data_IF_369838073636
#
_entry.id   IF_369838073636
#
_cell.length_a   1.000
_cell.length_b   1.000
_cell.length_c   1.000
_cell.angle_alpha   90.00
_cell.angle_beta   90.00
_cell.angle_gamma   90.00
#
_symmetry.space_group_name_H-M   'P 1'
#
loop_
_entity.id
_entity.type
_entity.pdbx_description
1 polymer ?
#
# COMPACT_ATOMS: atom_id res chain seq x y z
N UNK A 1 -3.41 10.36 -20.94
CA UNK A 1 -3.70 11.64 -20.45
C UNK A 1 -1.81 11.19 -19.58
N UNK A 2 -0.63 12.13 -19.89
CA UNK A 2 0.32 12.26 -18.81
C UNK A 2 -0.06 12.58 -17.93
N UNK A 3 0.18 12.39 -15.91
CA UNK A 3 -0.31 13.28 -15.09
C UNK A 3 -0.06 14.64 -15.01
N UNK A 4 -0.78 15.52 -15.91
CA UNK A 4 -0.03 17.07 -15.43
C UNK A 4 -0.78 17.10 -14.37
N UNK A 5 0.28 17.79 -13.65
CA UNK A 5 -0.05 18.39 -11.81
C UNK A 5 -0.89 19.35 -12.41
N UNK A 6 -0.75 20.36 -13.16
CA UNK A 6 -1.45 21.53 -13.07
C UNK A 6 -2.62 21.51 -13.79
N UNK A 7 -3.43 20.48 -14.61
CA UNK A 7 -4.91 20.05 -14.68
C UNK A 7 -5.25 18.89 -13.80
N UNK A 8 -4.01 18.66 -12.52
CA UNK A 8 -4.93 17.47 -11.67
C UNK A 8 -5.46 18.98 -10.95
N UNK A 9 -4.46 20.01 -10.40
CA UNK A 9 -5.07 20.75 -9.44
C UNK A 9 -6.22 21.70 -9.97
N UNK A 10 -6.61 22.27 -11.42
CA UNK A 10 -7.18 22.75 -11.92
C UNK A 10 -8.74 22.12 -11.11
N UNK A 11 -8.02 20.62 -11.71
CA UNK A 11 -10.09 19.33 -11.49
C UNK A 11 -10.34 19.52 -10.37
N UNK A 12 -8.86 19.29 -9.23
CA UNK A 12 -9.47 19.69 -7.73
C UNK A 12 -9.99 20.92 -7.16
N UNK A 13 -10.04 21.82 -7.87
CA UNK A 13 -10.76 23.46 -7.72
C UNK A 13 -11.69 23.04 -7.91
N UNK A 14 -12.42 21.98 -9.00
CA UNK A 14 -13.63 21.83 -9.77
C UNK A 14 -14.93 21.25 -8.66
N UNK A 15 -14.22 20.85 -7.06
CA UNK A 15 -14.86 19.86 -6.15
C UNK A 15 -15.51 18.49 -6.56
N UNK A 16 -14.77 17.95 -7.86
CA UNK A 16 -14.48 16.52 -8.36
C UNK A 16 -14.16 15.75 -7.22
N UNK A 17 -14.48 14.02 -7.27
CA UNK A 17 -14.17 13.73 -5.86
C UNK A 17 -12.88 13.25 -5.96
N UNK A 18 -12.03 13.18 -5.47
CA UNK A 18 -10.40 12.68 -5.68
C UNK A 18 -10.53 11.13 -4.98
N UNK A 19 -11.40 10.56 -4.85
CA UNK A 19 -11.37 8.84 -4.80
C UNK A 19 -12.31 8.74 -5.97
N UNK A 20 -12.85 9.54 -7.26
CA UNK A 20 -13.54 9.15 -8.33
C UNK A 20 -12.82 7.59 -9.06
N UNK A 21 -13.63 6.63 -9.01
CA UNK A 21 -13.48 5.79 -10.12
C UNK A 21 -13.15 6.20 -11.44
N UNK A 22 -11.89 5.69 -11.76
CA UNK A 22 -11.55 5.75 -13.22
C UNK A 22 -12.29 4.60 -14.08
N UNK A 23 -13.14 4.80 -14.70
CA UNK A 23 -14.09 3.83 -15.53
C UNK A 23 -13.29 3.44 -16.80
N UNK A 24 -12.14 4.18 -16.93
CA UNK A 24 -11.23 3.62 -18.48
C UNK A 24 -9.55 3.58 -17.74
N UNK A 25 -9.18 2.55 -17.31
CA UNK A 25 -7.75 2.52 -17.20
C UNK A 25 -6.96 2.79 -18.48
N UNK A 26 -6.04 3.03 -18.56
CA UNK A 26 -4.72 3.02 -19.49
C UNK A 26 -3.67 1.43 -19.18
N UNK A 27 -3.95 0.60 -20.56
CA UNK A 27 -3.15 -1.06 -20.23
C UNK A 27 -1.97 -0.75 -20.31
N UNK A 28 -1.49 0.45 -20.96
CA UNK A 28 0.11 0.30 -20.85
C UNK A 28 0.72 -0.40 -19.92
N UNK A 29 1.95 -1.48 -20.76
CA UNK A 29 2.77 -2.29 -20.00
C UNK A 29 3.76 -1.11 -18.76
N UNK A 30 3.41 -1.32 -17.55
CA UNK A 30 3.92 -0.79 -16.33
C UNK A 30 4.66 -2.07 -15.55
N UNK A 31 5.62 -1.70 -14.83
CA UNK A 31 5.93 -2.95 -13.49
C UNK A 31 4.82 -3.62 -12.47
N UNK A 32 3.62 -2.41 -12.40
CA UNK A 32 2.38 -2.59 -11.41
C UNK A 32 1.84 -3.72 -12.61
N UNK A 33 1.74 -3.24 -14.16
CA UNK A 33 0.45 -4.70 -14.72
C UNK A 33 1.47 -5.75 -14.76
N UNK A 34 2.89 -5.70 -14.50
CA UNK A 34 3.31 -7.20 -14.60
C UNK A 34 2.83 -8.11 -12.97
N UNK A 35 3.06 -7.52 -11.58
CA UNK A 35 2.60 -7.51 -10.61
C UNK A 35 0.52 -7.92 -10.53
N UNK A 36 0.06 -6.87 -11.19
CA UNK A 36 -1.56 -7.54 -10.98
C UNK A 36 -1.56 -8.84 -11.91
N UNK A 37 -0.88 -9.08 -13.44
CA UNK A 37 -0.87 -10.07 -13.72
C UNK A 37 -0.54 -11.57 -13.02
N UNK A 38 0.14 -11.78 -12.33
CA UNK A 38 0.78 -12.09 -11.74
C UNK A 38 0.30 -12.64 -10.57
N UNK A 39 -0.26 -11.44 -9.80
CA UNK A 39 -1.92 -12.43 -8.72
C UNK A 39 -2.97 -12.54 -9.11
N UNK A 40 -3.21 -12.42 -10.49
CA UNK A 40 -4.37 -12.55 -11.21
C UNK A 40 -5.29 -11.78 -10.78
N UNK A 41 -5.42 -10.81 -10.38
CA UNK A 41 -6.82 -9.35 -9.70
C UNK A 41 -7.32 -8.68 -11.23
N UNK A 42 -6.20 -9.13 -12.23
CA UNK A 42 -7.43 -8.88 -13.67
C UNK A 42 -8.38 -9.82 -14.39
N UNK A 43 -8.29 -11.08 -13.45
CA UNK A 43 -9.24 -12.10 -14.16
C UNK A 43 -10.22 -12.06 -14.54
N UNK A 44 -11.70 -11.15 -14.04
CA UNK A 44 -12.91 -10.66 -15.30
C UNK A 44 -13.30 -9.67 -14.51
N UNK A 45 -13.23 -8.61 -13.73
CA UNK A 45 -14.05 -8.22 -13.74
C UNK A 45 -13.13 -6.30 -13.20
N UNK A 46 -13.78 -5.61 -13.98
CA UNK A 46 -12.61 -3.90 -14.53
C UNK A 46 -12.74 -3.75 -13.08
N UNK A 47 -11.23 -3.90 -12.92
CA UNK A 47 -10.82 -2.55 -11.66
C UNK A 47 -10.94 -1.06 -12.09
N UNK A 48 -11.81 -0.44 -11.02
CA UNK A 48 -11.57 1.09 -11.16
C UNK A 48 -10.53 1.63 -10.45
N UNK A 49 -9.52 2.07 -10.99
CA UNK A 49 -8.55 2.73 -10.05
C UNK A 49 -9.08 4.13 -9.50
N UNK A 50 -8.93 4.61 -8.32
CA UNK A 50 -8.49 5.98 -8.34
C UNK A 50 -7.50 6.81 -9.06
N UNK A 51 -7.51 8.45 -8.58
CA UNK A 51 -6.63 9.05 -9.32
C UNK A 51 -5.42 8.76 -8.81
N UNK A 52 -5.36 8.30 -7.69
CA UNK A 52 -4.20 8.02 -7.07
C UNK A 52 -3.57 6.77 -7.30
N UNK A 53 -3.99 5.46 -7.67
CA UNK A 53 -3.88 4.57 -7.96
C UNK A 53 -3.12 4.68 -9.56
N UNK A 54 -4.02 5.36 -10.28
CA UNK A 54 -3.33 5.82 -11.51
C UNK A 54 -2.13 6.61 -11.13
N UNK A 55 -2.12 7.38 -10.49
CA UNK A 55 -0.76 8.52 -11.03
C UNK A 55 0.12 7.74 -10.22
N UNK A 56 0.17 6.45 -9.43
CA UNK A 56 1.11 5.02 -8.89
C UNK A 56 1.53 4.37 -10.28
N UNK A 57 0.62 3.94 -10.82
CA UNK A 57 0.54 2.77 -11.95
C UNK A 57 1.39 2.65 -12.87
N UNK A 58 1.50 4.19 -13.19
CA UNK A 58 2.09 5.34 -13.93
C UNK A 58 3.76 5.88 -13.33
N UNK A 59 3.67 5.62 -12.14
CA UNK A 59 5.31 6.70 -11.39
C UNK A 59 5.22 8.13 -11.46
N UNK A 60 4.11 8.67 -11.55
CA UNK A 60 3.89 9.87 -11.77
C UNK A 60 3.78 10.24 -10.10
N UNK A 61 4.81 10.30 -9.20
CA UNK A 61 5.23 10.79 -8.07
C UNK A 61 4.60 11.94 -7.92
N UNK A 62 4.67 12.87 -8.04
CA UNK A 62 4.37 14.57 -8.19
C UNK A 62 2.87 14.37 -8.50
N UNK A 63 2.01 13.94 -8.95
CA UNK A 63 0.80 14.07 -8.97
C UNK A 63 0.21 13.18 -7.81
N UNK A 64 0.68 12.09 -7.41
CA UNK A 64 0.42 11.05 -6.54
C UNK A 64 0.84 11.92 -4.96
N UNK A 65 1.68 12.50 -4.95
CA UNK A 65 1.99 13.43 -3.61
C UNK A 65 1.26 14.58 -3.60
N UNK A 66 0.76 15.30 -4.34
CA UNK A 66 -0.16 16.01 -4.51
C UNK A 66 -1.68 15.58 -4.15
N UNK A 67 -2.18 14.28 -4.88
CA UNK A 67 -3.31 13.60 -4.30
C UNK A 67 -3.15 13.35 -2.78
N UNK A 68 -1.92 12.44 -2.44
CA UNK A 68 -2.21 12.20 -0.95
C UNK A 68 -2.06 13.59 -0.42
N UNK A 69 -1.51 14.59 -0.48
CA UNK A 69 -2.07 15.96 0.64
C UNK A 69 -3.06 16.67 0.48
N UNK A 70 -3.90 16.68 -1.03
CA UNK A 70 -5.23 16.38 -0.70
C UNK A 70 -6.59 15.87 -0.29
N UNK A 71 -5.88 14.81 0.66
CA UNK A 71 -6.49 13.52 1.41
C UNK A 71 -6.94 12.66 0.50
N UNK A 72 -6.81 12.66 -0.69
CA UNK A 72 -6.65 10.86 -1.21
C UNK A 72 -5.72 9.54 -0.38
N UNK A 73 -6.88 8.66 -0.16
CA UNK A 73 -6.40 7.49 0.39
C UNK A 73 -5.37 6.31 0.10
N UNK A 74 -4.10 5.94 0.76
CA UNK A 74 -3.30 5.20 0.27
C UNK A 74 -3.01 4.02 0.82
N UNK A 75 -3.70 4.36 2.17
CA UNK A 75 -3.09 3.67 2.92
C UNK A 75 -3.92 2.27 3.45
N UNK A 76 -4.91 2.25 3.05
CA UNK A 76 -5.70 1.20 2.90
C UNK A 76 -6.23 0.57 1.50
N UNK A 77 -6.82 -0.94 1.99
CA UNK A 77 -7.70 -1.31 0.40
C UNK A 77 -9.03 -0.64 -0.20
N UNK A 78 -8.31 -0.62 -1.22
CA UNK A 78 -10.03 0.19 -2.23
C UNK A 78 -10.52 -1.22 -2.83
N UNK A 79 -11.91 -1.49 -2.56
CA UNK A 79 -12.96 -2.48 -3.05
C UNK A 79 -12.81 -2.90 -4.35
N UNK A 80 -12.67 -1.30 -5.17
CA UNK A 80 -13.14 -1.51 -6.71
C UNK A 80 -11.66 -2.02 -7.07
N UNK A 81 -10.07 -1.95 -6.52
CA UNK A 81 -9.18 -2.37 -7.08
C UNK A 81 -8.76 -3.68 -6.76
N UNK A 82 -9.64 -4.54 -6.50
CA UNK A 82 -9.06 -5.94 -5.81
C UNK A 82 -8.18 -6.00 -4.47
N UNK A 83 -8.74 -4.80 -3.82
CA UNK A 83 -8.21 -4.32 -2.00
C UNK A 83 -6.48 -3.63 -2.26
N UNK A 84 -6.06 -3.44 -3.34
CA UNK A 84 -4.72 -2.61 -3.45
C UNK A 84 -5.14 -1.01 -2.56
N UNK A 85 -3.63 -0.79 -1.61
CA UNK A 85 -3.34 0.01 -1.13
C UNK A 85 -2.29 -0.01 -2.46
N UNK A 86 -1.74 2.35 -2.38
CA UNK A 86 -1.22 2.52 -2.67
C UNK A 86 0.33 2.52 -2.50
N UNK A 87 0.16 1.66 -1.05
CA UNK A 87 1.94 0.79 -0.83
C UNK A 87 2.26 -0.23 -1.97
N UNK A 88 1.40 -1.13 -2.31
CA UNK A 88 1.53 -2.17 -3.04
C UNK A 88 1.68 -1.77 -4.96
N UNK A 89 1.11 -0.57 -4.58
CA UNK A 89 1.62 0.24 -5.92
C UNK A 89 3.28 0.60 -5.87
N UNK A 90 3.16 1.59 -4.70
CA UNK A 90 4.60 2.15 -4.77
C UNK A 90 5.69 0.79 -4.74
N UNK A 91 5.31 -0.15 -4.05
CA UNK A 91 6.69 -1.51 -4.05
C UNK A 91 6.25 -2.07 -5.20
N UNK A 92 5.34 -2.20 -5.85
CA UNK A 92 4.74 -2.59 -7.59
C UNK A 92 5.84 -1.99 -8.24
N UNK A 93 6.15 -0.42 -7.66
CA UNK A 93 6.60 0.37 -9.04
C UNK A 93 8.10 0.86 -8.54
N UNK A 94 8.76 0.06 -7.59
CA UNK A 94 10.29 0.48 -7.33
C UNK A 94 10.56 1.30 -6.79
N UNK A 95 9.03 2.51 -6.33
CA UNK A 95 9.13 4.06 -5.73
C UNK A 95 9.24 4.24 -4.45
N UNK A 96 11.35 4.17 -4.64
CA UNK A 96 11.69 4.30 -3.11
C UNK A 96 11.60 5.46 -2.41
N UNK A 97 11.50 6.56 -3.56
CA UNK A 97 11.49 8.08 -2.84
C UNK A 97 10.18 8.25 -2.86
N UNK A 98 9.15 7.72 -3.11
CA UNK A 98 7.77 8.09 -2.65
C UNK A 98 7.82 7.21 -1.37
N UNK A 99 8.17 6.13 -1.14
CA UNK A 99 8.42 5.69 0.12
C UNK A 99 8.62 6.32 1.21
N UNK A 100 10.45 6.84 0.96
CA UNK A 100 10.81 7.68 2.14
C UNK A 100 10.13 9.11 2.40
N UNK A 101 9.40 9.41 1.53
CA UNK A 101 8.10 10.76 1.10
C UNK A 101 7.35 10.15 2.22
N UNK A 102 6.50 9.20 2.05
CA UNK A 102 5.29 8.68 2.84
C UNK A 102 6.04 8.78 3.85
N UNK A 103 7.29 7.73 4.42
CA UNK A 103 7.53 7.94 5.84
C UNK A 103 7.82 9.24 6.43
N UNK A 104 8.74 10.32 5.68
CA UNK A 104 8.45 11.28 6.49
C UNK A 104 7.35 12.03 6.16
N UNK A 105 6.35 12.16 5.99
CA UNK A 105 4.80 12.75 6.12
C UNK A 105 4.37 11.96 7.68
N UNK A 106 4.64 10.53 7.83
CA UNK A 106 3.68 10.05 8.37
C UNK A 106 4.49 9.47 9.81
N UNK A 107 5.71 9.64 9.69
CA UNK A 107 6.60 9.81 11.03
C UNK A 107 7.76 10.88 11.41
N UNK A 108 8.03 12.02 10.09
CA UNK A 108 8.77 12.91 10.49
C UNK A 108 8.55 13.68 11.42
N UNK A 109 9.51 15.07 12.02
CA UNK A 109 9.27 15.60 12.92
C UNK A 109 8.04 16.81 12.69
N UNK A 110 7.70 16.78 11.07
CA UNK A 110 6.11 17.80 11.08
C UNK A 110 5.02 17.08 10.17
N UNK A 111 4.88 15.88 10.93
CA UNK A 111 3.99 14.31 10.84
C UNK A 111 2.70 15.61 10.81
N UNK A 112 2.13 15.91 9.92
CA UNK A 112 0.68 16.67 9.94
C UNK A 112 0.00 16.55 8.33
N UNK A 113 0.10 15.63 7.93
CA UNK A 113 -1.05 16.02 6.01
C UNK A 113 -1.09 14.73 5.79
N UNK A 114 0.00 13.38 5.90
CA UNK A 114 -0.73 12.42 5.57
C UNK A 114 -0.43 10.89 6.12
N UNK A 115 -0.72 11.30 7.68
CA UNK A 115 -0.34 9.89 9.12
C UNK A 115 -2.08 10.56 9.36
N UNK A 116 -2.70 10.77 8.28
CA UNK A 116 -3.85 10.64 8.44
C UNK A 116 -4.80 8.80 9.36
N UNK A 117 -4.14 8.28 9.25
CA UNK A 117 -4.97 7.27 9.32
C UNK A 117 -3.56 5.93 9.62
N UNK A 118 -3.67 5.73 11.45
CA UNK A 118 -3.28 5.03 11.72
C UNK A 118 -1.55 5.08 11.88
N UNK A 119 -0.66 4.04 13.00
CA UNK A 119 0.40 3.52 12.95
C UNK A 119 0.95 2.69 12.13
N UNK A 120 0.02 2.16 11.33
CA UNK A 120 0.15 0.97 10.20
C UNK A 120 -0.53 1.18 8.70
N UNK A 121 0.21 1.04 8.07
CA UNK A 121 0.02 1.62 6.67
C UNK A 121 0.20 0.28 5.55
N UNK A 122 0.41 -0.99 6.11
CA UNK A 122 0.15 -2.23 4.77
C UNK A 122 -0.45 -3.03 5.92
N UNK A 123 -1.57 -3.33 4.69
CA UNK A 123 -2.53 -4.39 4.72
C UNK A 123 -2.64 -5.05 3.45
N UNK A 124 -3.09 -6.50 3.52
CA UNK A 124 -3.45 -7.33 2.77
C UNK A 124 -4.42 -6.60 1.34
N UNK A 125 -4.40 -7.10 0.09
CA UNK A 125 -5.04 -7.04 -0.90
C UNK A 125 -6.33 -8.08 -0.48
N UNK A 126 -7.00 -7.95 -1.64
CA UNK A 126 -8.57 -9.53 -1.43
C UNK A 126 -7.66 -10.58 -1.69
N UNK A 127 -6.49 -10.90 -2.05
CA UNK A 127 -6.03 -12.10 -2.52
C UNK A 127 -4.76 -12.59 -1.08
N UNK A 128 -5.01 -11.75 -0.33
CA UNK A 128 -3.88 -11.91 1.21
C UNK A 128 -2.59 -11.31 0.99
N UNK A 129 -2.17 -10.74 -0.56
CA UNK A 129 -0.85 -10.26 -0.40
C UNK A 129 -0.78 -8.91 0.07
N UNK A 130 0.59 -8.83 0.74
CA UNK A 130 0.91 -7.45 1.50
C UNK A 130 2.03 -6.80 0.23
N UNK A 131 2.28 -5.49 0.56
CA UNK A 131 3.34 -4.72 0.03
C UNK A 131 4.50 -5.54 -0.31
N UNK A 132 5.22 -6.09 0.83
CA UNK A 132 6.58 -7.17 0.20
C UNK A 132 6.79 -8.04 -0.53
N UNK A 133 5.09 -8.47 -0.89
CA UNK A 133 4.86 -9.56 -2.00
C UNK A 133 4.98 -8.70 -3.10
N UNK A 134 4.32 -7.48 -3.29
CA UNK A 134 5.09 -6.74 -4.47
C UNK A 134 6.00 -6.40 -4.45
N UNK A 135 6.46 -6.02 -3.84
CA UNK A 135 8.07 -5.62 -3.96
C UNK A 135 8.65 -6.83 -4.74
N UNK A 136 8.91 -7.90 -4.09
CA UNK A 136 9.19 -9.36 -4.62
C UNK A 136 8.76 -9.43 -5.97
N UNK A 137 7.75 -9.46 -6.18
CA UNK A 137 7.64 -10.14 -7.87
C UNK A 137 7.36 -8.80 -9.20
N UNK A 138 7.64 -7.40 -8.80
CA UNK A 138 8.65 -6.70 -9.42
C UNK A 138 10.10 -6.43 -9.72
N UNK A 139 10.58 -7.75 -8.94
CA UNK A 139 11.71 -7.88 -9.72
C UNK A 139 12.15 -8.37 -10.98
N UNK A 140 13.34 -8.27 -11.64
CA UNK A 140 13.81 -8.50 -13.20
C UNK A 140 14.42 -9.85 -12.64
N UNK A 141 15.13 -10.38 -13.95
CA UNK A 141 16.31 -10.57 -13.97
C UNK A 141 17.61 -10.18 -13.27
N UNK A 142 18.65 -11.29 -12.33
CA UNK A 142 18.92 -10.73 -11.51
C UNK A 142 20.16 -10.10 -12.47
N UNK A 143 20.27 -8.78 -12.66
CA UNK A 143 21.70 -7.90 -13.50
C UNK A 143 22.83 -7.65 -12.54
N UNK A 144 23.25 -8.26 -12.29
CA UNK A 144 24.73 -8.02 -10.59
C UNK A 144 24.50 -7.09 -9.78
N UNK A 145 23.35 -6.36 -9.73
CA UNK A 145 22.95 -5.25 -8.53
C UNK A 145 22.31 -5.98 -7.35
N UNK A 146 22.62 -5.10 -6.59
CA UNK A 146 21.80 -5.29 -5.22
C UNK A 146 19.63 -5.41 -5.60
N UNK A 147 19.38 -6.04 -4.94
CA UNK A 147 17.81 -6.20 -5.28
C UNK A 147 17.19 -5.14 -4.91
N UNK A 148 16.01 -4.78 -6.04
CA UNK A 148 15.18 -3.19 -5.83
C UNK A 148 14.23 -4.11 -4.41
N UNK A 149 13.72 -4.83 -4.27
CA UNK A 149 13.17 -5.51 -3.15
C UNK A 149 13.83 -5.38 -1.85
N UNK A 150 14.55 -5.44 -1.99
CA UNK A 150 15.64 -5.74 -0.30
C UNK A 150 15.90 -4.33 -0.24
N UNK A 151 16.25 -3.53 -1.39
CA UNK A 151 16.44 -1.89 -0.73
C UNK A 151 15.28 -1.15 -0.35
N UNK A 152 13.62 -1.88 -0.74
CA UNK A 152 12.52 -1.26 -0.10
C UNK A 152 11.99 -2.12 1.39
N UNK A 153 12.71 -2.75 1.55
CA UNK A 153 12.96 -3.15 2.94
C UNK A 153 12.68 -2.25 4.17
N UNK A 154 13.65 -2.02 4.55
CA UNK A 154 13.68 -0.99 5.48
C UNK A 154 12.40 0.11 5.84
N UNK A 155 12.02 0.94 4.18
CA UNK A 155 10.58 1.51 4.48
C UNK A 155 9.72 1.07 4.31
N UNK A 156 9.55 -0.12 4.22
CA UNK A 156 8.46 -1.20 4.04
C UNK A 156 7.90 -0.92 5.53
N UNK A 157 9.10 -1.66 6.23
CA UNK A 157 8.74 -2.05 7.44
C UNK A 157 8.48 -0.58 8.51
N UNK A 158 8.91 0.54 8.00
CA UNK A 158 8.67 1.68 8.67
C UNK A 158 7.60 2.09 8.34
N UNK A 159 6.69 2.27 7.45
CA UNK A 159 5.79 2.52 6.96
C UNK A 159 4.43 1.00 7.94
N UNK A 160 5.11 0.04 8.22
CA UNK A 160 4.72 -1.20 9.09
C UNK A 160 4.42 -2.42 7.91
N UNK A 161 5.21 -2.65 6.99
CA UNK A 161 5.32 -3.62 6.44
C UNK A 161 5.34 -5.44 6.99
N UNK A 162 4.10 -6.48 7.09
CA UNK A 162 4.46 -7.45 8.07
C UNK A 162 6.08 -8.66 6.82
N UNK A 163 6.65 -8.40 7.82
CA UNK A 163 7.98 -10.08 6.99
C UNK A 163 6.91 -11.12 7.02
N UNK A 164 6.27 -11.36 8.26
CA UNK A 164 5.76 -12.61 8.07
C UNK A 164 4.42 -12.65 8.21
N UNK A 165 4.08 -13.22 6.92
CA UNK A 165 2.62 -12.72 6.55
C UNK A 165 1.93 -13.83 6.54
N UNK A 166 2.43 -14.63 7.40
CA UNK A 166 1.33 -16.35 8.11
C UNK A 166 1.46 -16.02 8.82
N UNK A 167 1.56 -15.28 10.26
CA UNK A 167 1.82 -14.91 11.53
C UNK A 167 0.38 -14.34 12.04
N UNK A 168 -0.57 -15.26 11.86
CA UNK A 168 -2.02 -15.50 11.88
C UNK A 168 -2.25 -14.34 13.32
N UNK A 169 -1.36 -14.24 14.40
CA UNK A 169 -1.43 -13.53 16.08
C UNK A 169 -1.41 -12.36 15.66
N UNK A 170 -0.24 -12.14 14.96
CA UNK A 170 0.31 -10.51 14.23
C UNK A 170 -0.66 -10.17 13.57
N UNK A 171 -1.40 -10.92 12.75
CA UNK A 171 -2.55 -10.14 12.09
C UNK A 171 -3.63 -9.86 13.07
N UNK A 172 -3.88 -10.59 13.58
CA UNK A 172 -5.50 -10.34 14.10
C UNK A 172 -4.84 -9.46 15.49
N UNK A 173 -4.09 -9.21 16.19
CA UNK A 173 -3.54 -8.24 16.96
C UNK A 173 -3.76 -6.56 15.99
N UNK A 174 -3.05 -6.62 14.60
CA UNK A 174 -3.52 -5.49 13.93
C UNK A 174 -4.53 -4.99 13.69
N UNK A 175 -5.64 -6.02 13.40
CA UNK A 175 -7.42 -5.83 13.06
C UNK A 175 -7.97 -5.39 14.48
N UNK A 176 -7.17 -6.05 15.67
CA UNK A 176 -8.10 -5.47 17.10
C UNK A 176 -7.47 -4.07 17.06
N UNK A 177 -6.39 -3.98 17.27
CA UNK A 177 -5.80 -2.36 17.20
C UNK A 177 -6.09 -1.62 16.06
N UNK A 178 -6.83 -2.14 15.27
CA UNK A 178 -7.26 -0.73 14.23
C UNK A 178 -8.75 -0.46 14.40
N UNK A 179 -9.42 -1.46 15.03
CA UNK A 179 -11.05 -1.83 15.22
C UNK A 179 -10.98 -0.60 16.39
N UNK A 180 -10.10 -1.20 17.06
CA UNK A 180 -10.03 -0.15 18.40
C UNK A 180 -10.18 1.60 18.26
N UNK A 181 -8.65 1.54 17.21
CA UNK A 181 -9.00 3.22 16.87
C UNK A 181 -10.25 3.55 16.07
N UNK A 182 -10.92 2.71 14.74
CA UNK A 182 -12.11 3.08 14.74
C UNK A 182 -12.98 3.62 15.42
N UNK A 183 -13.25 2.74 16.60
CA UNK A 183 -14.17 3.59 17.73
C UNK A 183 -14.13 4.36 18.38
N UNK A 184 -12.87 4.16 18.44
CA UNK A 184 -12.20 5.85 19.40
C UNK A 184 -12.65 6.94 19.12
N UNK A 185 -12.62 6.92 17.09
CA UNK A 185 -13.56 7.89 16.35
C UNK A 185 -12.29 8.53 15.58
N UNK A 186 -12.23 9.33 14.82
CA UNK A 186 -11.61 10.20 13.95
C UNK A 186 -10.93 11.23 15.59
N UNK A 187 -9.64 11.81 14.76
CA UNK A 187 -8.75 12.40 16.13
C UNK A 187 -9.51 13.96 15.35
N UNK A 188 -9.33 14.79 16.23
CA UNK A 188 -10.23 16.23 16.04
C UNK A 188 -9.64 16.78 14.88
N UNK A 189 -9.20 16.92 13.70
CA UNK A 189 -8.74 17.50 12.71
C UNK A 189 -8.97 16.27 11.42
N UNK A 190 -9.51 14.89 11.72
CA UNK A 190 -10.22 13.80 10.60
C UNK A 190 -11.17 14.57 10.56
N UNK A 191 -11.69 14.66 9.13
CA UNK A 191 -13.47 14.86 8.77
C UNK A 191 -13.20 13.07 8.25
N UNK A 192 -14.67 12.55 8.38
CA UNK A 192 -15.03 11.35 8.01
C UNK A 192 -15.80 11.41 6.88
N UNK A 193 -15.67 12.21 6.06
CA UNK A 193 -16.16 12.26 4.54
C UNK A 193 -16.27 11.89 3.13
N UNK A 194 -15.62 10.85 3.27
CA UNK A 194 -15.22 9.77 2.23
C UNK A 194 -15.64 8.00 2.24
N UNK A 195 -16.25 8.09 1.36
CA UNK A 195 -17.21 6.45 1.13
C UNK A 195 -15.57 5.32 1.69
N UNK A 196 -14.95 5.99 1.52
CA UNK A 196 -13.65 4.68 1.96
C UNK A 196 -13.34 4.35 3.50
N UNK A 197 -13.91 5.29 4.28
CA UNK A 197 -13.40 5.17 5.58
C UNK A 197 -14.96 4.53 6.09
N UNK A 198 -15.78 4.25 5.31
CA UNK A 198 -16.74 3.35 5.84
C UNK A 198 -16.58 1.90 5.42
N UNK A 199 -16.39 1.63 3.79
CA UNK A 199 -15.75 0.80 3.30
C UNK A 199 -14.71 0.23 4.34
N UNK A 200 -13.70 0.55 4.85
CA UNK A 200 -12.61 0.17 5.54
C UNK A 200 -13.13 -0.05 6.97
N UNK A 201 -13.94 0.84 7.80
CA UNK A 201 -14.70 0.02 8.96
C UNK A 201 -15.38 -1.33 8.72
N UNK A 202 -16.04 -1.53 7.89
CA UNK A 202 -16.43 -2.73 7.11
C UNK A 202 -15.96 -3.62 7.11
N UNK A 203 -14.83 -3.21 6.72
CA UNK A 203 -13.76 -4.49 6.22
C UNK A 203 -12.90 -5.09 7.45
N UNK A 204 -12.72 -4.13 8.12
CA UNK A 204 -12.03 -4.60 9.17
C UNK A 204 -13.00 -5.49 10.33
N UNK A 205 -14.14 -5.05 10.27
CA UNK A 205 -15.55 -5.94 10.91
C UNK A 205 -15.41 -6.96 10.40
N UNK A 206 -15.55 -7.14 9.10
CA UNK A 206 -15.42 -8.84 8.20
C UNK A 206 -14.21 -9.88 8.54
N UNK A 207 -13.52 -9.09 9.18
CA UNK A 207 -11.71 -9.67 9.07
C UNK A 207 -11.93 -10.09 10.79
N UNK A 208 -12.64 -9.87 11.37
CA UNK A 208 -12.58 -10.20 12.81
C UNK A 208 -13.58 -11.12 12.77
N UNK A 209 -14.93 -11.19 11.91
CA UNK A 209 -15.78 -12.89 11.95
C UNK A 209 -15.70 -13.45 11.28
N UNK A 210 -14.71 -13.72 10.31
CA UNK A 210 -14.32 -14.48 9.54
C UNK A 210 -13.25 -15.46 9.71
N UNK A 211 -12.33 -15.55 11.16
CA UNK A 211 -11.41 -15.92 10.97
C UNK A 211 -10.46 -16.48 9.85
N UNK A 212 -10.45 -14.98 9.65
CA UNK A 212 -9.36 -15.09 8.06
C UNK A 212 -8.53 -16.08 7.62
N UNK A 213 -8.52 -16.87 6.40
CA UNK A 213 -7.07 -17.46 5.93
C UNK A 213 -6.89 -16.78 4.80
N UNK A 214 -5.97 -15.68 5.49
CA UNK A 214 -4.99 -14.91 4.16
C UNK A 214 -3.80 -15.84 4.44
N UNK A 215 -4.55 -16.99 3.79
CA UNK A 215 -2.93 -17.37 3.00
C UNK A 215 -2.99 -17.13 1.24
N UNK A 216 -1.95 -16.25 1.26
CA UNK A 216 -1.28 -16.30 -0.18
C UNK A 216 -0.33 -17.74 -0.76
N UNK A 217 -0.54 -18.20 -1.28
CA UNK A 217 0.27 -19.57 -0.95
C UNK A 217 1.85 -19.28 -0.51
N UNK A 218 1.65 -19.88 0.36
CA UNK A 218 2.89 -19.50 1.54
C UNK A 218 4.19 -20.34 0.26
N UNK A 219 4.38 -21.32 -0.27
CA UNK A 219 5.47 -21.64 -0.90
C UNK A 219 6.02 -20.72 -2.30
N UNK A 220 5.05 -20.09 -2.46
CA UNK A 220 5.62 -18.99 -3.48
C UNK A 220 6.44 -17.88 -2.83
N UNK A 221 5.48 -17.37 -1.79
CA UNK A 221 6.15 -16.01 -1.01
C UNK A 221 8.11 -16.38 -0.43
N UNK A 222 7.53 -17.69 -0.06
CA UNK A 222 8.97 -18.80 0.57
C UNK A 222 10.32 -18.73 -0.15
N UNK A 223 9.65 -18.61 -1.39
CA UNK A 223 10.97 -19.11 -2.64
C UNK A 223 10.99 -17.91 -3.20
N UNK A 224 10.13 -17.01 -3.10
CA UNK A 224 10.69 -15.74 -3.70
C UNK A 224 11.68 -14.68 -2.76
N UNK A 225 11.44 -14.92 -1.01
CA UNK A 225 11.70 -14.29 -0.24
C UNK A 225 13.43 -14.67 -0.28
N UNK A 226 13.34 -15.84 -0.18
CA UNK A 226 14.96 -16.54 -0.60
C UNK A 226 15.42 -16.25 -1.50
N UNK A 227 15.04 -16.27 -3.37
CA UNK A 227 15.29 -16.08 -3.96
C UNK A 227 16.32 -14.39 -4.16
N UNK A 228 15.56 -13.46 -3.80
CA UNK A 228 16.15 -12.26 -3.17
C UNK A 228 17.25 -12.06 -2.19
N UNK A 229 17.27 -12.60 -1.26
CA UNK A 229 17.98 -12.36 -0.29
C UNK A 229 17.49 -11.19 0.58
N UNK A 230 15.86 -11.33 0.74
CA UNK A 230 14.98 -10.90 1.59
C UNK A 230 14.94 -11.04 2.90
N UNK A 231 15.71 -12.14 3.40
CA UNK A 231 16.29 -13.00 4.79
C UNK A 231 17.33 -11.76 5.41
N UNK A 232 17.99 -11.20 4.72
CA UNK A 232 19.27 -11.14 5.39
C UNK A 232 19.16 -9.49 5.50
N UNK A 233 17.91 -8.67 4.35
CA UNK A 233 17.23 -7.51 4.87
C UNK A 233 16.60 -7.11 6.03
N UNK A 234 15.85 -7.86 5.90
CA UNK A 234 14.80 -8.34 7.08
C UNK A 234 15.56 -8.31 8.37
N UNK A 235 16.38 -9.33 8.74
CA UNK A 235 17.17 -9.70 10.08
C UNK A 235 17.65 -8.37 10.37
N UNK A 236 18.63 -7.38 8.99
CA UNK A 236 19.22 -6.14 9.59
C UNK A 236 18.48 -5.43 10.30
N UNK A 237 16.85 -5.10 9.72
CA UNK A 237 15.86 -4.37 10.15
C UNK A 237 15.35 -4.34 12.09
N UNK A 238 15.43 -5.62 12.14
CA UNK A 238 15.04 -6.72 13.24
C UNK A 238 16.02 -6.20 14.37
N UNK A 239 17.48 -6.23 13.83
CA UNK A 239 18.66 -6.11 14.52
C UNK A 239 18.82 -4.52 14.81
N UNK A 240 18.50 -3.24 14.01
CA UNK A 240 18.32 -1.83 14.19
C UNK A 240 17.28 -1.44 15.57
N UNK A 241 16.29 -1.97 15.27
CA UNK A 241 14.97 -2.09 15.92
C UNK A 241 15.33 -2.61 17.41
N UNK A 242 16.43 -3.02 17.75
CA UNK A 242 17.08 -3.44 19.32
C UNK A 242 18.05 -2.23 19.80
N UNK A 243 17.43 -1.10 19.82
CA UNK A 243 18.23 -0.02 20.71
C UNK A 243 18.27 -0.61 22.09
N UNK A 244 19.86 -0.80 22.90
CA UNK A 244 19.83 -1.11 24.15
C UNK A 244 19.24 -0.65 24.79
N UNK A 245 18.58 -1.67 26.11
CA UNK A 245 17.87 -1.12 27.20
C UNK A 245 18.11 -0.68 27.71
#
# INVERSE_FOLDING_TARGET
>A
MRGDQDMTRWLLGRRVSIEASALLGCLCPSPYMNAIRVTGIWSGWGIEPTPLHLSLAHGNESTAKLLIRKGAVWDRPHSSCGGLTGLHMMAAGRMTEMIEWTIDQCHGLWAGTVARNGPVHDWPDEFGYWSLHYACLSEGPKEGGESWAAQMVPGLIRLGALVHTTDGSRIAQRVSEERKRIQEGPRPRWTLDNKAAFDWAQRIKDWEDDELVLEPEPALFAAELLQWGLAEAVAAVSEEGRVPR
#
